data_IF_229698418111
#
_entry.id   IF_229698418111
#
_cell.length_a   1.000
_cell.length_b   1.000
_cell.length_c   1.000
_cell.angle_alpha   90.00
_cell.angle_beta   90.00
_cell.angle_gamma   90.00
#
_symmetry.space_group_name_H-M   'P 1'
#
loop_
_entity.id
_entity.type
_entity.pdbx_description
1 polymer ?
#
# COMPACT_ATOMS: atom_id res chain seq x y z
N UNK A 1 -70.74 67.91 -47.85
CA UNK A 1 -70.45 67.30 -47.41
C UNK A 1 -69.13 66.98 -47.04
N UNK A 2 -69.06 66.52 -45.32
CA UNK A 2 -67.60 66.63 -44.71
C UNK A 2 -67.09 65.04 -44.89
N UNK A 3 -65.86 64.70 -45.22
CA UNK A 3 -64.65 63.21 -44.71
C UNK A 3 -63.72 63.59 -44.36
N UNK A 4 -63.85 63.46 -43.07
CA UNK A 4 -62.23 62.33 -42.45
C UNK A 4 -61.48 61.70 -43.27
N UNK A 5 -60.10 61.72 -42.62
CA UNK A 5 -59.54 61.29 -41.50
C UNK A 5 -57.68 61.01 -41.75
N UNK A 6 -57.03 61.35 -40.56
CA UNK A 6 -56.19 60.91 -40.47
C UNK A 6 -55.19 60.01 -41.44
N UNK A 7 -53.72 60.43 -41.13
CA UNK A 7 -52.34 59.63 -41.36
C UNK A 7 -51.38 60.22 -40.87
N UNK A 8 -50.77 58.82 -40.55
CA UNK A 8 -49.81 58.66 -39.74
C UNK A 8 -48.46 59.58 -39.38
N UNK A 9 -47.84 60.00 -37.76
CA UNK A 9 -46.45 60.39 -37.82
C UNK A 9 -45.62 58.88 -37.94
N UNK A 10 -44.85 59.28 -38.68
CA UNK A 10 -43.32 58.00 -39.01
C UNK A 10 -42.62 58.87 -37.62
N UNK A 11 -41.58 57.58 -36.92
CA UNK A 11 -40.84 57.54 -35.87
C UNK A 11 -39.82 57.69 -36.44
N UNK A 12 -38.49 58.09 -36.27
CA UNK A 12 -36.94 58.04 -36.14
C UNK A 12 -36.63 57.38 -34.69
N UNK A 13 -35.89 56.28 -34.92
CA UNK A 13 -35.15 55.71 -33.35
C UNK A 13 -33.56 55.20 -33.88
N UNK A 14 -33.02 56.50 -33.30
CA UNK A 14 -31.68 56.55 -33.51
C UNK A 14 -30.67 55.08 -32.93
N UNK A 15 -29.79 54.26 -33.51
CA UNK A 15 -28.79 53.11 -32.80
C UNK A 15 -27.93 53.81 -31.80
N UNK A 16 -27.76 52.90 -30.59
CA UNK A 16 -26.93 53.14 -29.52
C UNK A 16 -26.61 51.23 -29.44
N UNK A 17 -25.39 51.71 -29.80
CA UNK A 17 -24.64 50.17 -29.84
C UNK A 17 -23.99 49.80 -28.30
N UNK A 18 -24.68 49.16 -27.89
CA UNK A 18 -23.94 48.71 -26.50
C UNK A 18 -23.32 47.52 -26.68
N UNK A 19 -21.91 47.48 -25.91
CA UNK A 19 -20.77 46.40 -26.22
C UNK A 19 -21.15 45.98 -24.84
N UNK A 20 -21.66 44.58 -24.92
CA UNK A 20 -21.49 43.67 -23.64
C UNK A 20 -19.82 43.23 -23.36
N UNK A 21 -18.85 43.27 -22.67
CA UNK A 21 -17.96 42.71 -22.35
C UNK A 21 -18.29 41.31 -21.18
N UNK A 22 -18.24 40.35 -22.18
CA UNK A 22 -18.35 39.30 -21.33
C UNK A 22 -16.95 39.01 -20.81
N UNK A 23 -17.00 39.02 -19.90
CA UNK A 23 -15.52 38.59 -18.48
C UNK A 23 -15.71 36.99 -18.57
N UNK A 24 -14.94 36.04 -19.55
CA UNK A 24 -14.89 34.83 -18.85
C UNK A 24 -13.71 34.35 -17.81
N UNK A 25 -14.24 34.26 -16.67
CA UNK A 25 -13.68 33.48 -16.07
C UNK A 25 -12.77 32.12 -16.52
N UNK A 26 -11.41 32.28 -16.57
CA UNK A 26 -11.18 31.47 -16.44
C UNK A 26 -10.98 30.54 -15.25
N UNK A 27 -11.74 29.92 -15.37
CA UNK A 27 -11.16 28.61 -14.24
C UNK A 27 -9.98 28.10 -14.65
N UNK A 28 -9.16 28.33 -13.93
CA UNK A 28 -7.52 27.21 -13.84
C UNK A 28 -8.28 26.13 -12.86
N UNK A 29 -8.80 25.31 -13.92
CA UNK A 29 -8.77 24.22 -14.01
C UNK A 29 -7.21 23.57 -13.41
N UNK A 30 -6.73 23.24 -12.25
CA UNK A 30 -5.77 22.44 -11.40
C UNK A 30 -5.95 21.11 -12.52
N UNK A 31 -5.67 21.40 -13.31
CA UNK A 31 -4.93 19.89 -14.03
C UNK A 31 -4.63 19.13 -12.73
N UNK A 32 -6.07 18.15 -12.36
CA UNK A 32 -5.63 16.66 -11.54
C UNK A 32 -4.66 15.84 -12.82
N UNK A 33 -3.75 16.40 -12.95
CA UNK A 33 -2.37 14.88 -13.70
C UNK A 33 -3.37 13.70 -13.25
N UNK A 34 -3.32 12.86 -14.55
CA UNK A 34 -4.16 11.43 -14.27
C UNK A 34 -3.16 10.72 -13.20
N UNK A 35 -3.93 10.34 -12.34
CA UNK A 35 -3.11 9.77 -11.03
C UNK A 35 -2.65 8.19 -11.93
N UNK A 36 -1.36 8.32 -11.87
CA UNK A 36 -0.78 7.14 -12.64
C UNK A 36 -1.24 5.85 -12.03
N UNK A 37 -1.07 4.52 -12.25
CA UNK A 37 -1.48 3.55 -12.28
C UNK A 37 -0.89 3.34 -10.39
N UNK A 38 -0.19 4.33 -9.84
CA UNK A 38 0.40 4.78 -8.72
C UNK A 38 1.21 3.73 -8.08
N UNK A 39 0.76 2.49 -7.25
CA UNK A 39 1.66 1.74 -6.91
C UNK A 39 1.35 0.39 -7.92
N UNK A 40 -0.20 0.42 -8.52
CA UNK A 40 -0.25 -0.96 -9.04
C UNK A 40 0.63 -0.68 -10.58
N UNK A 41 1.38 0.39 -11.31
CA UNK A 41 2.43 0.47 -12.02
C UNK A 41 3.69 -0.69 -11.81
N UNK A 42 3.93 -1.83 -12.69
CA UNK A 42 5.02 -2.75 -12.15
C UNK A 42 6.00 -2.48 -12.36
N UNK A 43 6.50 -1.10 -12.74
CA UNK A 43 7.68 -0.56 -11.87
C UNK A 43 7.54 -0.17 -10.51
N UNK A 44 6.65 0.91 -10.23
CA UNK A 44 6.43 1.12 -8.93
C UNK A 44 6.24 0.14 -7.53
N UNK A 45 5.57 -1.07 -8.09
CA UNK A 45 5.18 -2.19 -7.22
C UNK A 45 6.97 -3.32 -7.06
N UNK A 46 7.58 -3.32 -8.12
CA UNK A 46 8.96 -3.60 -8.03
C UNK A 46 9.75 -2.81 -7.06
N UNK A 47 9.41 -1.17 -6.85
CA UNK A 47 9.97 -0.34 -5.81
C UNK A 47 9.78 -0.70 -4.58
N UNK A 48 7.95 -0.88 -4.27
CA UNK A 48 7.45 -1.20 -3.30
C UNK A 48 8.07 -2.40 -2.65
N UNK A 49 8.46 -3.66 -3.45
CA UNK A 49 9.09 -4.90 -2.96
C UNK A 49 10.38 -4.60 -2.18
N UNK A 50 11.23 -4.07 -3.42
CA UNK A 50 12.50 -3.73 -2.75
C UNK A 50 12.85 -3.07 -1.44
N UNK A 51 11.60 -2.18 -1.41
CA UNK A 51 11.70 -1.13 -0.34
C UNK A 51 11.25 -2.07 1.24
N UNK A 52 10.22 -2.71 0.93
CA UNK A 52 9.76 -3.82 2.15
C UNK A 52 11.03 -4.84 2.65
N UNK A 53 11.58 -5.34 1.17
CA UNK A 53 12.97 -6.21 1.56
C UNK A 53 14.34 -5.44 2.10
N UNK A 54 14.35 -4.60 1.75
CA UNK A 54 15.22 -3.54 2.58
C UNK A 54 14.91 -3.77 4.07
N UNK A 55 13.78 -3.82 4.48
CA UNK A 55 13.34 -3.51 6.32
C UNK A 55 12.87 -5.06 6.70
N UNK A 56 12.72 -6.05 6.24
CA UNK A 56 12.58 -7.88 6.43
C UNK A 56 14.08 -8.30 5.90
N UNK A 57 15.09 -7.55 5.21
CA UNK A 57 15.86 -8.66 4.96
C UNK A 57 17.12 -8.25 4.48
N UNK A 58 17.05 -6.98 5.00
CA UNK A 58 18.26 -5.87 4.50
C UNK A 58 18.77 -5.76 3.01
N UNK A 59 18.10 -6.06 2.44
CA UNK A 59 18.61 -6.14 0.83
C UNK A 59 17.08 -5.83 -0.07
N UNK A 60 17.61 -5.61 -1.56
CA UNK A 60 16.73 -5.20 -2.39
C UNK A 60 16.70 -6.05 -3.42
N UNK A 61 17.00 -7.76 -3.15
CA UNK A 61 16.94 -8.69 -3.71
C UNK A 61 15.54 -9.82 -3.34
N UNK A 62 14.21 -8.99 -3.26
CA UNK A 62 13.36 -9.29 -2.71
C UNK A 62 12.94 -10.81 -3.59
N UNK A 63 13.29 -11.27 -4.72
CA UNK A 63 13.13 -12.28 -4.99
C UNK A 63 13.80 -13.41 -4.83
N UNK A 64 15.05 -12.89 -4.50
CA UNK A 64 16.07 -13.91 -3.07
C UNK A 64 15.24 -14.62 -1.94
N UNK A 65 13.84 -13.98 -1.49
CA UNK A 65 13.08 -14.33 -0.52
C UNK A 65 12.54 -15.16 -0.62
N UNK A 66 11.40 -15.75 -1.46
CA UNK A 66 10.86 -16.73 -2.27
C UNK A 66 11.62 -17.75 -1.23
N UNK A 67 12.40 -18.61 -1.10
CA UNK A 67 13.17 -19.64 0.06
C UNK A 67 13.21 -19.29 1.18
N UNK A 68 12.84 -18.26 1.79
CA UNK A 68 13.60 -17.59 3.20
C UNK A 68 12.29 -18.43 3.91
N UNK A 69 12.75 -19.06 5.07
CA UNK A 69 12.51 -19.56 6.16
C UNK A 69 13.47 -19.81 7.49
N UNK A 70 12.51 -19.79 8.53
CA UNK A 70 12.93 -19.10 9.64
C UNK A 70 12.22 -18.60 10.57
N UNK A 71 12.46 -19.56 11.50
CA UNK A 71 11.28 -18.82 13.21
C UNK A 71 12.68 -18.05 14.03
N UNK A 72 12.07 -16.42 14.47
CA UNK A 72 12.95 -15.33 14.35
C UNK A 72 12.63 -15.65 15.76
N UNK A 73 12.04 -16.51 16.79
CA UNK A 73 11.85 -16.47 18.14
C UNK A 73 10.43 -14.82 18.60
N UNK A 74 9.58 -14.48 17.71
CA UNK A 74 9.09 -13.40 17.77
C UNK A 74 7.68 -13.75 18.23
N UNK A 75 7.61 -15.37 18.86
CA UNK A 75 6.17 -15.99 18.96
C UNK A 75 5.39 -16.11 17.65
N UNK A 76 5.32 -15.95 16.44
CA UNK A 76 4.56 -16.30 15.26
C UNK A 76 5.10 -17.67 14.46
N UNK A 77 6.10 -18.30 15.08
CA UNK A 77 6.56 -19.64 14.77
C UNK A 77 7.42 -19.51 13.47
N UNK A 78 7.28 -20.43 12.25
CA UNK A 78 8.31 -19.81 11.36
C UNK A 78 7.33 -19.09 10.51
N UNK A 79 8.21 -18.05 10.31
CA UNK A 79 8.34 -16.76 9.48
C UNK A 79 8.58 -17.15 7.76
N UNK A 80 8.32 -17.02 6.82
CA UNK A 80 8.92 -17.22 5.29
C UNK A 80 8.25 -16.73 4.17
N UNK A 81 9.11 -17.07 2.88
CA UNK A 81 8.94 -16.32 1.62
C UNK A 81 9.24 -14.54 1.54
N UNK A 82 8.45 -14.19 0.63
CA UNK A 82 8.70 -12.68 0.26
C UNK A 82 8.25 -11.63 1.14
N UNK A 83 7.48 -12.24 1.73
CA UNK A 83 6.35 -10.87 2.98
C UNK A 83 6.45 -11.81 4.58
N UNK A 84 7.16 -12.27 4.67
CA UNK A 84 7.28 -13.02 5.83
C UNK A 84 6.04 -13.58 6.51
N UNK A 85 5.36 -14.94 5.89
CA UNK A 85 4.30 -15.40 5.95
C UNK A 85 4.69 -16.02 7.18
N UNK A 86 3.54 -16.29 8.14
CA UNK A 86 4.06 -17.14 9.29
C UNK A 86 3.19 -18.02 9.96
N UNK A 87 3.89 -19.54 10.37
CA UNK A 87 2.89 -20.40 10.45
C UNK A 87 1.87 -20.18 11.82
N UNK A 88 1.96 -19.29 12.48
CA UNK A 88 1.19 -19.08 13.69
C UNK A 88 -0.03 -17.83 13.57
N UNK A 89 0.08 -17.59 11.93
CA UNK A 89 -0.56 -16.37 11.44
C UNK A 89 -2.08 -16.76 10.63
N UNK A 90 -2.17 -17.93 10.26
CA UNK A 90 -2.81 -18.29 9.09
C UNK A 90 -2.77 -18.40 7.92
N UNK A 91 -1.74 -17.33 7.25
CA UNK A 91 -1.86 -16.66 6.15
C UNK A 91 -0.35 -17.75 5.60
N UNK A 92 0.59 -18.44 6.05
CA UNK A 92 1.39 -19.68 5.54
C UNK A 92 0.43 -21.01 5.11
N UNK A 93 -0.65 -21.03 6.52
CA UNK A 93 -1.47 -22.34 5.64
C UNK A 93 -2.05 -22.00 4.47
N UNK A 94 -3.50 -20.52 4.51
CA UNK A 94 -3.75 -19.74 3.57
C UNK A 94 -3.05 -20.09 1.94
N UNK A 95 -1.62 -19.66 1.98
CA UNK A 95 -0.60 -20.18 0.89
C UNK A 95 -0.12 -21.42 0.43
N UNK A 96 -0.55 -22.10 1.92
CA UNK A 96 0.27 -23.45 1.13
C UNK A 96 -1.28 -24.49 0.74
N UNK A 97 -1.94 -23.77 1.27
CA UNK A 97 -3.37 -24.73 0.54
C UNK A 97 -3.90 -23.60 -1.02
N UNK A 98 -3.67 -22.71 -0.96
CA UNK A 98 -3.57 -21.99 -2.26
C UNK A 98 -2.46 -22.91 -3.08
N UNK A 99 -1.17 -23.30 -2.83
CA UNK A 99 0.08 -23.72 -3.61
C UNK A 99 -1.20 -25.05 -3.88
N UNK A 100 -1.31 -25.86 -2.92
CA UNK A 100 -1.89 -27.33 -2.87
C UNK A 100 -2.95 -27.44 -3.76
N UNK A 101 -3.45 -26.49 -4.44
CA UNK A 101 -5.04 -26.22 -4.78
C UNK A 101 -4.72 -26.02 -6.48
N UNK A 102 -3.17 -25.56 -6.76
CA UNK A 102 -2.73 -25.65 -8.18
C UNK A 102 -1.84 -26.99 -8.40
N UNK A 103 -1.05 -27.23 -7.34
CA UNK A 103 -0.05 -28.66 -7.77
C UNK A 103 -0.23 -29.90 -6.84
N UNK A 104 -1.80 -30.35 -6.76
CA UNK A 104 -2.23 -31.74 -5.56
C UNK A 104 -0.81 -32.13 -5.22
N UNK A 105 -0.06 -32.87 -6.30
CA UNK A 105 1.70 -33.58 -5.80
C UNK A 105 2.56 -32.62 -5.12
N UNK A 106 2.27 -30.99 -4.66
CA UNK A 106 3.43 -30.76 -4.56
C UNK A 106 4.18 -30.65 -2.80
N UNK A 107 5.57 -30.19 -2.61
CA UNK A 107 6.54 -31.48 -1.55
C UNK A 107 5.66 -30.45 -0.64
N UNK A 108 4.86 -29.01 -0.56
CA UNK A 108 4.22 -29.08 0.90
C UNK A 108 3.13 -29.23 1.46
N UNK A 109 1.88 -30.03 0.64
CA UNK A 109 1.05 -30.87 0.58
C UNK A 109 1.09 -31.87 1.92
N UNK A 110 1.93 -32.43 1.87
CA UNK A 110 1.63 -33.37 3.26
C UNK A 110 2.31 -32.51 4.86
N UNK A 111 2.35 -31.30 4.83
CA UNK A 111 2.31 -30.53 5.93
C UNK A 111 0.87 -30.07 6.56
N UNK A 112 0.07 -29.55 5.67
CA UNK A 112 -1.68 -29.27 5.26
C UNK A 112 -2.07 -29.89 6.92
N UNK A 113 -1.85 -30.60 7.72
CA UNK A 113 -2.54 -31.21 8.56
C UNK A 113 -1.89 -30.62 9.98
N UNK A 114 -0.17 -30.73 9.69
CA UNK A 114 0.34 -29.99 10.76
C UNK A 114 -0.12 -28.45 10.93
N UNK A 115 0.38 -27.78 9.67
CA UNK A 115 0.09 -26.19 9.90
C UNK A 115 -1.70 -25.76 10.30
N UNK A 116 -2.45 -26.71 9.85
CA UNK A 116 -3.68 -26.30 10.76
C UNK A 116 -3.74 -26.92 12.32
N UNK A 117 -2.65 -27.56 12.55
CA UNK A 117 -2.88 -28.03 14.06
C UNK A 117 -1.96 -26.61 14.68
N UNK A 118 -0.67 -26.40 14.21
CA UNK A 118 0.12 -25.45 14.78
C UNK A 118 -0.28 -24.37 14.62
N UNK A 119 -1.94 -23.79 13.53
CA UNK A 119 -1.71 -22.21 13.23
C UNK A 119 -2.88 -21.76 14.86
N UNK A 120 -2.80 -20.30 14.84
CA UNK A 120 -2.43 -19.24 16.34
C UNK A 120 -1.58 -19.66 17.64
N UNK A 121 -0.54 -20.54 17.26
CA UNK A 121 0.68 -20.91 18.18
C UNK A 121 2.15 -20.59 17.11
N UNK A 122 3.22 -20.33 17.94
CA UNK A 122 4.38 -20.71 17.35
C UNK A 122 5.23 -22.25 17.74
N UNK A 123 3.97 -23.32 17.26
CA UNK A 123 4.89 -24.57 17.57
C UNK A 123 5.58 -25.09 16.16
N UNK A 124 6.20 -26.06 16.06
CA UNK A 124 6.83 -26.85 15.25
C UNK A 124 6.36 -27.88 14.84
N UNK A 125 5.30 -28.54 15.39
CA UNK A 125 4.91 -30.23 15.33
C UNK A 125 4.13 -30.37 14.69
N UNK A 126 4.88 -31.65 13.81
CA UNK A 126 4.70 -32.21 12.53
C UNK A 126 5.24 -31.54 11.45
N UNK A 127 5.51 -30.16 11.43
CA UNK A 127 6.77 -29.35 10.69
C UNK A 127 7.93 -30.14 11.16
N UNK A 128 8.59 -29.83 11.82
CA UNK A 128 10.47 -30.12 12.11
C UNK A 128 10.30 -31.98 11.90
N UNK A 129 11.61 -31.93 11.26
CA UNK A 129 12.60 -31.49 11.05
C UNK A 129 12.33 -31.29 9.54
N UNK A 130 12.01 -30.99 8.56
CA UNK A 130 11.50 -31.46 7.51
C UNK A 130 11.10 -30.46 6.26
N UNK A 131 10.43 -29.42 7.01
CA UNK A 131 9.29 -28.63 6.52
C UNK A 131 11.03 -26.94 6.08
N UNK A 132 11.08 -26.98 6.30
CA UNK A 132 12.30 -25.91 5.54
C UNK A 132 13.03 -26.32 4.59
N UNK A 133 13.55 -27.89 4.61
CA UNK A 133 13.94 -28.34 3.41
C UNK A 133 13.02 -28.38 2.15
N UNK A 134 11.84 -28.97 2.90
CA UNK A 134 10.68 -29.13 1.87
C UNK A 134 10.23 -27.38 0.97
N UNK A 135 10.37 -25.92 2.11
CA UNK A 135 9.87 -25.11 1.36
C UNK A 135 10.88 -24.77 0.80
N UNK A 136 12.21 -24.53 1.01
CA UNK A 136 13.43 -24.05 -0.21
C UNK A 136 12.99 -25.11 -1.60
N UNK A 137 12.43 -25.95 -1.01
CA UNK A 137 12.45 -27.29 -2.36
C UNK A 137 11.12 -26.32 -3.04
N UNK A 138 10.49 -26.35 -2.54
CA UNK A 138 8.79 -25.77 -3.39
C UNK A 138 9.63 -24.30 -3.82
N UNK A 139 9.94 -23.34 -3.20
CA UNK A 139 10.43 -22.28 -4.12
C UNK A 139 11.30 -22.11 -5.22
N UNK A 140 11.51 -23.46 -5.32
CA UNK A 140 12.64 -23.02 -6.69
C UNK A 140 11.40 -23.64 -8.37
N UNK A 141 9.91 -23.83 -7.71
CA UNK A 141 9.03 -24.02 -8.63
C UNK A 141 8.46 -22.95 -9.26
N UNK A 142 7.83 -22.44 -10.63
CA UNK A 142 7.00 -20.84 -10.84
C UNK A 142 5.69 -21.28 -9.97
N UNK A 143 5.09 -22.31 -9.91
CA UNK A 143 3.79 -22.34 -9.19
C UNK A 143 3.86 -21.83 -7.80
N UNK A 144 4.78 -22.13 -7.26
CA UNK A 144 4.86 -21.58 -5.86
C UNK A 144 5.35 -20.55 -5.32
N UNK A 145 6.18 -19.94 -6.30
CA UNK A 145 6.29 -18.48 -6.02
C UNK A 145 5.13 -17.47 -6.60
N UNK A 146 4.35 -18.26 -7.95
CA UNK A 146 3.10 -17.24 -8.43
C UNK A 146 1.72 -17.40 -7.14
N UNK A 147 2.09 -18.80 -6.47
CA UNK A 147 1.53 -18.46 -4.95
C UNK A 147 1.76 -17.33 -4.01
N UNK A 148 2.79 -17.19 -3.91
CA UNK A 148 3.59 -16.06 -2.39
C UNK A 148 3.35 -14.84 -3.64
N UNK A 149 3.00 -14.79 -4.56
CA UNK A 149 3.59 -13.52 -5.33
C UNK A 149 1.29 -13.29 -5.50
N UNK A 150 0.30 -13.87 -5.51
CA UNK A 150 -0.68 -13.99 -5.25
C UNK A 150 -1.40 -13.38 -3.48
N UNK A 151 -0.53 -14.55 -3.17
CA UNK A 151 -1.29 -14.64 -1.63
C UNK A 151 -0.71 -12.80 -0.85
N UNK A 152 0.34 -12.76 -1.36
CA UNK A 152 0.85 -11.31 -0.88
C UNK A 152 -0.15 -9.82 -1.72
N UNK A 153 -0.30 -10.01 -2.55
CA UNK A 153 -1.55 -9.50 -3.33
C UNK A 153 -3.06 -9.20 -3.11
N UNK A 154 -3.91 -10.45 -2.67
CA UNK A 154 -5.18 -10.76 -2.24
C UNK A 154 -5.15 -10.19 -1.00
N UNK A 155 -3.74 -10.33 -0.02
CA UNK A 155 -4.28 -9.96 1.45
C UNK A 155 -3.49 -8.65 1.87
N UNK A 156 -2.48 -8.07 0.99
CA UNK A 156 -1.93 -7.26 2.12
C UNK A 156 -1.71 -5.96 0.34
N UNK A 157 -1.21 -6.58 -0.85
CA UNK A 157 -1.17 -5.41 -1.50
C UNK A 157 -2.40 -5.05 -2.21
N UNK A 158 -3.17 -5.11 -2.68
CA UNK A 158 -4.29 -5.05 -3.38
C UNK A 158 -5.46 -3.71 -2.39
N UNK A 159 -5.36 -4.49 -1.29
CA UNK A 159 -6.51 -4.50 -0.05
C UNK A 159 -5.73 -3.08 0.55
N UNK A 160 -4.23 -2.34 0.31
CA UNK A 160 -3.41 -1.51 0.80
C UNK A 160 -3.64 -0.51 -0.46
N UNK A 161 -3.39 -0.32 -1.43
CA UNK A 161 -3.46 0.03 -2.23
C UNK A 161 -4.62 0.35 -2.55
N UNK A 162 -6.13 -0.36 -3.17
CA UNK A 162 -7.71 -0.24 -2.89
C UNK A 162 -7.91 0.86 -1.54
N UNK A 163 -7.45 0.99 -0.91
CA UNK A 163 -7.95 1.89 0.88
C UNK A 163 -6.86 3.14 0.76
N UNK A 164 -5.71 2.92 0.12
CA UNK A 164 -4.88 4.55 -0.27
C UNK A 164 -5.87 5.32 -1.15
N UNK A 165 -6.10 4.72 -2.43
CA UNK A 165 -7.32 5.15 -3.48
C UNK A 165 -8.08 5.88 -2.95
N UNK A 166 -8.81 4.98 -2.24
CA UNK A 166 -10.02 5.75 -1.32
C UNK A 166 -9.88 6.74 -0.64
N UNK A 167 -8.81 7.30 -0.40
CA UNK A 167 -8.58 7.86 0.85
C UNK A 167 -7.81 9.42 -0.02
N UNK A 168 -7.83 8.70 -1.12
CA UNK A 168 -6.91 9.66 -1.95
C UNK A 168 -5.37 10.18 -2.18
N UNK A 169 -5.27 9.64 -1.59
CA UNK A 169 -3.08 9.79 -1.08
C UNK A 169 -2.76 9.33 -2.44
N UNK A 170 -1.76 9.71 -2.36
CA UNK A 170 -0.36 9.19 -3.99
C UNK A 170 0.08 7.84 -3.47
N UNK A 171 1.03 8.00 -4.80
CA UNK A 171 2.45 6.57 -4.38
C UNK A 171 2.94 6.23 -3.30
N UNK A 172 3.39 7.06 -2.71
CA UNK A 172 3.89 7.66 -1.48
C UNK A 172 3.13 6.86 -0.16
N UNK A 173 1.79 7.17 -0.47
CA UNK A 173 0.77 7.19 0.97
C UNK A 173 0.39 5.39 0.66
N UNK A 174 0.46 5.00 -1.00
CA UNK A 174 0.06 3.64 -0.99
C UNK A 174 1.12 2.84 -0.73
N UNK A 175 2.18 3.29 -0.54
CA UNK A 175 3.41 1.94 -0.66
C UNK A 175 3.45 2.72 1.62
N UNK A 176 3.04 3.27 1.90
CA UNK A 176 2.93 3.75 3.51
C UNK A 176 2.01 2.56 4.09
N UNK A 177 0.75 2.82 3.27
CA UNK A 177 -0.20 1.29 3.63
C UNK A 177 -0.03 0.32 3.77
N UNK A 178 0.85 -0.17 1.94
CA UNK A 178 1.18 -1.17 2.33
C UNK A 178 1.82 -2.02 3.48
N UNK A 179 3.06 -0.96 3.11
CA UNK A 179 4.54 -1.19 4.38
C UNK A 179 3.54 -1.74 5.66
N UNK A 180 2.43 -1.33 5.64
CA UNK A 180 1.91 -1.21 7.46
C UNK A 180 1.19 -1.99 7.21
N UNK A 181 0.49 -2.46 6.84
CA UNK A 181 -0.10 -4.27 6.23
C UNK A 181 0.84 -4.85 6.26
N UNK A 182 1.71 -5.38 5.74
CA UNK A 182 2.43 -6.41 5.86
C UNK A 182 3.33 -6.62 7.52
N UNK A 183 3.57 -5.32 7.99
CA UNK A 183 4.21 -5.51 9.24
C UNK A 183 3.09 -5.58 10.14
N UNK A 184 1.96 -5.21 10.29
CA UNK A 184 0.78 -4.71 11.29
C UNK A 184 -0.82 -6.13 11.41
N UNK A 185 -0.45 -6.42 10.01
CA UNK A 185 -1.62 -6.96 9.50
C UNK A 185 -3.23 -6.02 8.65
N UNK A 186 -4.02 -6.50 8.12
CA UNK A 186 -5.23 -5.77 7.92
C UNK A 186 -5.82 -5.60 8.99
N UNK A 187 -5.96 -6.11 10.08
CA UNK A 187 -6.85 -6.32 11.00
C UNK A 187 -7.81 -4.68 11.41
N UNK A 188 -8.62 -4.82 12.51
CA UNK A 188 -8.86 -3.17 13.34
C UNK A 188 -8.59 -3.58 14.70
N UNK A 189 -8.19 -4.16 15.30
CA UNK A 189 -7.54 -3.95 16.77
C UNK A 189 -6.53 -2.40 16.52
N UNK A 190 -5.88 -1.92 17.94
CA UNK A 190 -5.07 -0.79 17.81
C UNK A 190 -4.20 -0.61 17.32
N UNK A 191 -3.48 -1.68 16.94
CA UNK A 191 -2.12 -1.86 16.64
C UNK A 191 -1.86 -2.52 15.15
N UNK A 192 -3.28 -3.22 14.40
CA UNK A 192 -3.28 -3.20 13.42
C UNK A 192 -3.67 -2.10 11.97
N UNK A 193 -3.36 -2.36 11.01
CA UNK A 193 -3.10 -1.32 9.59
C UNK A 193 -4.57 -0.89 10.18
N UNK A 194 -5.82 -1.27 10.46
CA UNK A 194 -7.43 -0.67 10.33
C UNK A 194 -6.99 0.03 11.59
N UNK A 195 -6.56 0.33 13.14
CA UNK A 195 -6.36 1.03 14.10
C UNK A 195 -5.52 2.47 13.78
N UNK A 196 -4.38 1.58 12.99
CA UNK A 196 -3.28 2.72 12.98
C UNK A 196 -3.95 3.67 11.63
N UNK A 197 -4.76 3.48 10.63
CA UNK A 197 -5.46 4.42 9.87
C UNK A 197 -6.28 4.97 10.65
N UNK A 198 -7.45 4.70 11.58
CA UNK A 198 -8.30 5.51 12.19
C UNK A 198 -7.89 6.16 13.31
N UNK A 199 -6.58 5.91 13.91
CA UNK A 199 -5.89 7.05 14.60
C UNK A 199 -5.37 7.69 13.75
N UNK A 200 -4.68 8.02 12.97
CA UNK A 200 -4.03 8.88 11.48
C UNK A 200 -5.30 9.61 11.31
N UNK A 201 -6.78 9.33 11.02
CA UNK A 201 -7.65 10.12 10.35
C UNK A 201 -8.49 11.05 11.87
N UNK A 202 -8.29 10.64 13.14
CA UNK A 202 -8.19 11.64 14.01
C UNK A 202 -7.85 12.45 14.57
N UNK A 203 -6.36 12.60 13.36
CA UNK A 203 -5.45 13.66 13.63
C UNK A 203 -5.21 14.68 12.26
N UNK A 204 -5.35 13.97 11.17
CA UNK A 204 -5.95 14.51 9.98
C UNK A 204 -6.90 14.21 8.53
N UNK A 205 -7.32 15.11 8.33
CA UNK A 205 -7.83 14.88 7.69
C UNK A 205 -7.43 14.11 5.73
N UNK A 206 -8.25 12.48 5.91
CA UNK A 206 -7.21 12.76 4.48
C UNK A 206 -8.00 13.05 2.85
N UNK A 207 -7.09 13.21 2.03
CA UNK A 207 -7.50 13.73 0.63
C UNK A 207 -8.67 14.00 0.15
N UNK A 208 -9.30 12.25 0.53
CA UNK A 208 -10.73 12.04 0.27
C UNK A 208 -11.49 13.06 1.05
N UNK A 209 -11.47 13.31 2.57
CA UNK A 209 -11.47 14.68 3.09
C UNK A 209 -11.52 15.83 2.88
N UNK A 210 -11.01 16.39 1.74
CA UNK A 210 -10.19 17.84 1.75
C UNK A 210 -9.17 18.05 2.54
N UNK A 211 -8.36 17.13 2.77
CA UNK A 211 -7.47 17.11 3.84
C UNK A 211 -5.96 17.41 2.73
N UNK A 212 -4.97 18.36 3.51
CA UNK A 212 -3.68 18.25 2.65
C UNK A 212 -2.53 16.70 2.83
N UNK A 213 -2.67 16.10 1.69
CA UNK A 213 -1.92 14.97 1.61
C UNK A 213 -0.54 14.29 2.62
N UNK A 214 0.50 15.93 2.55
CA UNK A 214 1.56 15.37 2.78
C UNK A 214 1.33 15.68 4.84
N UNK A 215 0.09 16.56 4.96
CA UNK A 215 -0.46 16.66 6.58
C UNK A 215 -1.03 15.45 6.84
N UNK A 216 -1.70 14.34 6.42
CA UNK A 216 -2.61 12.65 6.26
C UNK A 216 -0.98 12.36 6.50
N UNK A 217 -0.32 11.91 5.94
CA UNK A 217 0.57 10.96 5.66
C UNK A 217 1.70 11.11 7.01
N UNK A 218 1.97 12.21 7.47
CA UNK A 218 2.34 12.88 8.50
C UNK A 218 2.00 12.23 9.73
N UNK A 219 0.56 12.14 9.85
CA UNK A 219 -0.56 11.52 10.96
C UNK A 219 -0.48 10.14 11.10
N UNK A 220 -0.42 9.87 9.49
CA UNK A 220 -0.40 8.05 9.47
C UNK A 220 1.04 7.66 10.10
N UNK A 221 1.95 8.33 9.59
CA UNK A 221 3.68 7.84 10.14
C UNK A 221 3.79 8.22 11.65
N UNK A 222 3.07 9.01 12.08
CA UNK A 222 3.25 9.19 13.71
C UNK A 222 2.68 8.19 14.36
N UNK A 223 0.95 8.00 13.78
CA UNK A 223 0.24 7.00 14.07
C UNK A 223 0.89 5.36 13.85
N UNK A 224 1.99 5.24 12.96
CA UNK A 224 2.24 3.77 12.76
C UNK A 224 4.08 3.55 13.59
N UNK A 225 4.65 4.83 13.77
CA UNK A 225 5.28 4.96 14.56
C UNK A 225 5.06 4.36 16.39
N UNK A 226 4.19 5.28 16.60
CA UNK A 226 3.09 4.83 18.11
C UNK A 226 3.46 3.36 17.98
N UNK A 227 2.47 2.66 17.13
CA UNK A 227 2.05 0.86 17.21
C UNK A 227 3.34 0.10 17.23
N UNK A 228 4.36 0.25 15.92
CA UNK A 228 5.65 -0.17 16.25
C UNK A 228 6.34 -0.14 17.49
N UNK A 229 6.27 1.08 18.64
CA UNK A 229 6.59 1.27 19.75
C UNK A 229 6.19 0.50 20.94
N UNK A 230 4.56 0.12 20.64
CA UNK A 230 3.82 -1.10 21.29
C UNK A 230 4.30 -1.89 21.39
N UNK A 231 4.85 -2.71 20.07
CA UNK A 231 5.36 -4.25 20.12
C UNK A 231 7.03 -4.81 20.43
N UNK A 232 7.28 -5.06 21.36
CA UNK A 232 9.07 -5.46 21.79
C UNK A 232 9.75 -5.73 20.64
N UNK A 233 9.17 -6.33 19.58
CA UNK A 233 9.77 -6.96 17.98
C UNK A 233 10.26 -5.94 17.40
N UNK A 234 9.52 -4.51 17.40
CA UNK A 234 9.46 -3.64 16.70
C UNK A 234 9.82 -2.10 17.02
N UNK A 235 10.71 -2.49 18.21
CA UNK A 235 11.34 -1.09 18.56
C UNK A 235 11.86 -0.26 17.26
N UNK A 236 12.67 -0.28 16.65
CA UNK A 236 13.06 0.24 15.78
C UNK A 236 12.39 0.50 14.53
N UNK A 237 12.17 1.98 14.31
CA UNK A 237 11.54 2.88 13.56
C UNK A 237 11.58 3.14 12.52
N UNK A 238 13.41 3.14 12.02
CA UNK A 238 14.03 2.92 10.92
C UNK A 238 13.60 3.12 9.62
N UNK A 239 12.62 2.44 9.71
CA UNK A 239 11.93 2.13 7.83
C UNK A 239 10.65 3.16 7.77
N UNK A 240 10.33 3.57 8.55
CA UNK A 240 9.30 5.10 8.79
C UNK A 240 10.57 6.36 8.97
N UNK A 241 10.83 6.71 9.94
CA UNK A 241 11.73 7.67 10.09
C UNK A 241 12.87 7.92 9.16
N UNK A 242 13.79 7.41 8.95
CA UNK A 242 15.07 7.28 8.09
C UNK A 242 14.66 6.95 6.34
N UNK A 243 13.34 6.30 5.75
CA UNK A 243 12.86 5.73 4.72
C UNK A 243 11.19 6.83 4.20
N UNK A 244 10.23 6.16 4.69
CA UNK A 244 9.07 7.08 4.35
C UNK A 244 9.00 8.34 4.77
N UNK A 245 9.59 8.64 6.00
CA UNK A 245 9.71 10.16 6.30
C UNK A 245 10.46 11.08 5.55
N UNK A 246 11.03 10.16 5.29
CA UNK A 246 12.59 11.23 4.07
C UNK A 246 12.05 11.35 2.86
N UNK A 247 11.32 10.03 2.01
CA UNK A 247 10.32 10.47 0.74
C UNK A 247 9.76 11.70 0.77
N UNK A 248 8.45 11.31 1.95
CA UNK A 248 7.87 12.50 2.08
C UNK A 248 8.48 14.05 2.56
N UNK A 249 9.11 14.23 3.01
CA UNK A 249 9.58 15.60 3.37
C UNK A 249 10.53 16.39 2.39
N UNK A 250 11.22 15.17 1.15
CA UNK A 250 11.30 15.50 -0.01
C UNK A 250 10.07 15.97 -0.52
N UNK A 251 8.92 16.27 -0.29
CA UNK A 251 7.90 15.79 -0.96
C UNK A 251 7.69 15.18 -2.14
N UNK A 252 8.37 13.84 -2.53
CA UNK A 252 8.05 12.57 -3.35
C UNK A 252 7.38 11.53 -3.27
N UNK A 253 5.77 12.62 -3.71
CA UNK A 253 4.18 11.69 -2.96
C UNK A 253 4.45 10.64 -4.47
N UNK A 254 5.03 10.85 -5.16
CA UNK A 254 4.98 9.58 -6.59
C UNK A 254 5.68 8.75 -6.47
N UNK A 255 6.80 8.82 -4.96
CA UNK A 255 8.09 7.67 -4.80
C UNK A 255 8.51 7.73 -5.90
N UNK A 256 9.31 8.30 -6.66
CA UNK A 256 9.68 8.26 -8.34
C UNK A 256 11.77 8.19 -7.82
N UNK A 257 12.32 7.50 -8.48
CA UNK A 257 13.73 7.51 -8.53
C UNK A 257 14.18 8.86 -8.84
N UNK A 258 14.92 9.27 -8.19
CA UNK A 258 16.25 8.58 -7.69
C UNK A 258 15.39 8.56 -5.43
N UNK A 259 15.51 6.81 -5.26
CA UNK A 259 15.57 6.54 -4.08
C UNK A 259 16.74 6.61 -3.20
N UNK A 260 16.85 7.44 -2.07
CA UNK A 260 17.47 6.93 -1.04
C UNK A 260 17.43 6.85 0.25
N UNK A 261 17.59 5.66 0.92
CA UNK A 261 17.06 5.62 2.21
C UNK A 261 17.84 4.66 3.04
N UNK A 262 17.64 4.78 4.13
CA UNK A 262 18.59 3.76 5.54
C UNK A 262 17.07 2.82 5.94
N UNK A 263 17.57 1.86 6.85
CA UNK A 263 16.88 0.94 7.64
C UNK A 263 18.32 0.19 8.61
N UNK A 264 18.02 0.57 9.59
CA UNK A 264 18.80 -0.22 10.74
C UNK A 264 20.40 0.34 10.03
N UNK A 265 20.25 1.09 10.16
CA UNK A 265 21.68 1.82 9.47
C UNK A 265 22.28 2.13 8.12
N UNK A 266 21.65 0.65 7.89
CA UNK A 266 22.28 0.85 6.45
C UNK A 266 21.75 1.34 5.19
N UNK A 267 22.37 2.00 4.42
CA UNK A 267 21.97 2.86 3.21
C UNK A 267 21.19 1.67 1.73
N UNK A 268 20.63 2.35 0.95
CA UNK A 268 20.00 1.97 0.16
C UNK A 268 19.71 2.67 -0.93
N UNK A 269 19.81 2.36 -2.07
CA UNK A 269 19.67 3.58 -3.66
C UNK A 269 18.77 2.66 -4.84
N UNK A 270 17.89 3.02 -5.27
CA UNK A 270 17.14 3.10 -6.51
C UNK A 270 17.44 4.22 -7.20
N UNK A 271 17.83 3.93 -8.52
CA UNK A 271 17.79 5.22 -9.56
C UNK A 271 16.54 5.35 -10.69
#
# INVERSE_FOLDING_TARGET
MLHRAAARRTLLAALGATAILTTQRIASGATTEATGSGLDDPAKKDIAMRLVCSAENSSLDWRAQYKYIQDIGDGRGYTAGIIGFCSGTSDMLALVELYTARDPDNVLAAYLPALRAVDGTDSHDGLDPGFPAAWRKAAKTSVFRGAQDDERDRVYFDPAVARAKKDGVGTLGQFAYYDAMVMHGSGMDSLSFGGIRTRAHANAATPADGGDETTYLNAFLDAREWAMRQETAHTDTSRVDTAQRVFLDQGNLNLDPPLDWKVYGDSYYIG
#
